data_IF_149252111796
#
_entry.id   IF_149252111796
#
_cell.length_a   1.000
_cell.length_b   1.000
_cell.length_c   1.000
_cell.angle_alpha   90.00
_cell.angle_beta   90.00
_cell.angle_gamma   90.00
#
_symmetry.space_group_name_H-M   'P 1'
#
loop_
_entity.id
_entity.type
_entity.pdbx_description
1 polymer ?
#
# COMPACT_ATOMS: atom_id res chain seq x y z
N UNK A 1 27.35 58.49 15.06
CA UNK A 1 26.07 57.31 15.12
C UNK A 1 26.05 56.43 13.65
N UNK A 2 26.93 55.31 13.62
CA UNK A 2 27.02 54.73 12.46
C UNK A 2 26.20 53.55 12.05
N UNK A 3 24.81 53.93 11.66
CA UNK A 3 24.09 52.42 11.65
C UNK A 3 25.03 51.51 10.39
N UNK A 4 24.67 50.24 10.69
CA UNK A 4 25.21 49.21 9.91
C UNK A 4 24.21 48.31 9.40
N UNK A 5 23.40 48.45 7.98
CA UNK A 5 22.38 47.91 7.62
C UNK A 5 23.30 46.58 7.70
N UNK A 6 22.52 45.26 8.11
CA UNK A 6 22.80 43.90 7.95
C UNK A 6 22.18 43.72 6.42
N UNK A 7 22.98 43.31 5.42
CA UNK A 7 22.34 42.85 4.05
C UNK A 7 21.94 41.16 4.37
N UNK A 8 20.79 40.72 4.89
CA UNK A 8 20.32 39.07 4.63
C UNK A 8 20.69 38.87 3.26
N UNK A 9 21.14 38.15 2.73
CA UNK A 9 21.55 37.40 1.67
C UNK A 9 20.40 36.55 1.47
N UNK A 10 19.37 36.52 0.79
CA UNK A 10 18.17 35.39 0.71
C UNK A 10 18.81 34.79 -0.36
N UNK A 11 19.27 33.38 -0.32
CA UNK A 11 19.47 32.34 -1.22
C UNK A 11 18.24 31.81 -1.83
N UNK A 12 17.54 32.16 -2.83
CA UNK A 12 16.86 31.35 -3.86
C UNK A 12 17.39 30.21 -3.78
N UNK A 13 16.85 29.05 -2.86
CA UNK A 13 16.80 27.91 -3.62
C UNK A 13 16.29 27.62 -4.70
N UNK A 14 16.70 27.42 -6.19
CA UNK A 14 15.88 27.24 -7.39
C UNK A 14 15.07 25.95 -7.01
N UNK A 15 14.17 25.75 -7.01
CA UNK A 15 13.06 24.41 -7.20
C UNK A 15 13.47 23.83 -8.54
N UNK A 16 13.97 24.40 -9.68
CA UNK A 16 14.48 23.80 -11.08
C UNK A 16 15.44 23.07 -11.17
N UNK A 17 16.62 23.20 -9.92
CA UNK A 17 17.57 22.42 -10.22
C UNK A 17 17.11 20.53 -9.51
N UNK A 18 16.73 20.68 -8.57
CA UNK A 18 15.47 19.13 -8.42
C UNK A 18 15.12 18.37 -9.16
N UNK A 19 14.60 18.95 -10.01
CA UNK A 19 14.20 18.15 -11.26
C UNK A 19 14.93 18.01 -12.16
N UNK A 20 16.06 18.09 -12.30
CA UNK A 20 17.05 17.73 -13.49
C UNK A 20 17.10 16.39 -13.40
N UNK A 21 16.33 15.45 -14.17
CA UNK A 21 16.82 14.30 -14.86
C UNK A 21 15.91 13.43 -14.23
N UNK A 22 14.40 13.15 -14.35
CA UNK A 22 13.37 12.49 -14.17
C UNK A 22 12.79 12.89 -15.19
N UNK A 23 12.51 12.45 -16.42
CA UNK A 23 11.34 12.53 -17.15
C UNK A 23 10.11 11.49 -16.76
N UNK A 24 8.92 12.64 -16.57
CA UNK A 24 7.75 11.68 -16.69
C UNK A 24 7.75 10.20 -16.71
N UNK A 25 7.87 9.36 -16.98
CA UNK A 25 7.05 7.85 -17.67
C UNK A 25 5.98 7.82 -17.97
N UNK A 26 5.02 8.74 -17.80
CA UNK A 26 3.99 8.80 -18.49
C UNK A 26 3.36 10.15 -18.08
N UNK A 27 2.59 10.67 -19.34
CA UNK A 27 1.74 12.11 -18.92
C UNK A 27 0.63 11.84 -17.85
N UNK A 28 0.22 13.10 -17.56
CA UNK A 28 -1.29 13.15 -17.10
C UNK A 28 -2.20 12.13 -17.78
N UNK A 29 -2.95 11.06 -16.59
CA UNK A 29 -3.94 10.28 -16.92
C UNK A 29 -4.84 10.69 -15.66
N UNK A 30 -6.23 9.79 -16.24
CA UNK A 30 -7.12 9.04 -15.32
C UNK A 30 -7.96 7.90 -15.43
N UNK A 31 -7.55 7.26 -14.02
CA UNK A 31 -7.90 6.46 -13.69
C UNK A 31 -9.64 6.36 -13.09
N UNK A 32 -10.42 6.06 -13.99
CA UNK A 32 -12.02 6.22 -13.38
C UNK A 32 -12.37 5.08 -12.52
N UNK A 33 -13.37 5.41 -12.20
CA UNK A 33 -14.06 4.28 -10.44
C UNK A 33 -13.84 2.92 -10.99
N UNK A 34 -13.57 1.80 -10.61
CA UNK A 34 -13.92 0.26 -11.09
C UNK A 34 -12.72 -0.10 -12.00
N UNK A 35 -12.31 0.63 -12.83
CA UNK A 35 -11.09 0.55 -13.31
C UNK A 35 -9.76 0.62 -12.92
N UNK A 36 -8.61 0.24 -13.80
CA UNK A 36 -7.71 0.04 -13.59
C UNK A 36 -6.22 0.23 -14.47
N UNK A 37 -4.93 0.54 -14.09
CA UNK A 37 -3.89 0.30 -15.25
C UNK A 37 -3.77 -1.18 -16.27
N UNK A 38 -3.67 -0.13 -17.14
CA UNK A 38 -3.87 -1.71 -18.03
C UNK A 38 -2.53 -2.83 -17.52
N UNK A 39 -3.04 -4.05 -17.45
CA UNK A 39 -2.41 -5.58 -16.76
C UNK A 39 -2.57 -5.16 -15.11
N UNK A 40 -3.50 -4.21 -14.75
CA UNK A 40 -3.32 -4.01 -12.78
C UNK A 40 -4.13 -3.83 -12.50
N UNK A 41 -4.96 -5.20 -12.77
CA UNK A 41 -6.21 -5.87 -12.29
C UNK A 41 -6.42 -7.40 -11.91
N UNK A 42 -6.54 -7.64 -10.44
CA UNK A 42 -6.25 -9.20 -10.23
C UNK A 42 -7.71 -9.55 -9.49
N UNK A 43 -7.93 -10.88 -9.81
CA UNK A 43 -9.51 -10.73 -9.27
C UNK A 43 -9.14 -12.35 -8.23
N UNK A 44 -10.11 -12.70 -7.04
CA UNK A 44 -9.64 -13.14 -6.53
C UNK A 44 -11.04 -14.09 -6.11
N UNK A 45 -11.71 -15.34 -6.50
CA UNK A 45 -12.82 -15.78 -6.83
C UNK A 45 -13.78 -15.34 -7.46
N UNK A 46 -13.07 -14.42 -8.66
CA UNK A 46 -14.16 -13.53 -9.51
C UNK A 46 -14.32 -12.47 -9.30
N UNK A 47 -13.65 -11.89 -8.15
CA UNK A 47 -14.29 -10.45 -7.92
C UNK A 47 -12.86 -9.61 -7.82
N UNK A 48 -12.72 -8.06 -7.82
CA UNK A 48 -11.82 -7.18 -8.63
C UNK A 48 -11.17 -7.14 -6.67
N UNK A 49 -10.12 -7.47 -6.30
CA UNK A 49 -9.94 -7.18 -5.01
C UNK A 49 -8.40 -6.55 -5.39
N UNK A 50 -7.81 -6.44 -5.85
CA UNK A 50 -6.46 -5.89 -6.14
C UNK A 50 -6.76 -4.77 -6.95
N UNK A 51 -6.43 -3.68 -7.72
CA UNK A 51 -6.36 -2.65 -9.24
C UNK A 51 -5.33 -1.90 -8.72
N UNK A 52 -4.19 -1.70 -9.73
CA UNK A 52 -3.09 -0.47 -9.93
C UNK A 52 -4.25 0.54 -9.85
N UNK A 53 -3.95 1.91 -10.00
CA UNK A 53 -4.14 2.94 -10.22
C UNK A 53 -3.59 4.08 -10.67
N UNK A 54 -2.18 3.56 -9.75
CA UNK A 54 -1.07 4.37 -10.38
C UNK A 54 -0.23 3.36 -10.54
N UNK A 55 1.10 2.76 -11.03
CA UNK A 55 1.59 2.11 -11.24
C UNK A 55 3.12 3.00 -10.95
N UNK A 56 4.08 1.98 -10.89
CA UNK A 56 5.31 2.37 -10.66
C UNK A 56 5.66 3.14 -11.77
N UNK A 57 5.69 2.35 -12.93
CA UNK A 57 6.22 2.91 -14.19
C UNK A 57 5.66 4.14 -14.51
N UNK A 58 4.18 4.41 -14.20
CA UNK A 58 4.08 5.83 -14.81
C UNK A 58 5.19 7.18 -14.19
N UNK A 59 5.46 6.76 -12.95
CA UNK A 59 6.11 7.73 -11.82
C UNK A 59 7.17 7.45 -11.79
N UNK A 60 8.31 5.89 -12.59
CA UNK A 60 9.82 5.88 -12.47
C UNK A 60 9.96 5.21 -11.21
N UNK A 61 8.95 4.59 -10.95
CA UNK A 61 9.29 3.77 -9.49
C UNK A 61 9.51 4.48 -8.36
N UNK A 62 9.16 5.56 -8.17
CA UNK A 62 8.68 6.25 -6.65
C UNK A 62 7.92 5.92 -6.06
N UNK A 63 6.25 5.50 -6.31
CA UNK A 63 5.22 5.00 -5.58
C UNK A 63 4.65 4.44 -6.38
N UNK A 64 3.94 3.50 -6.01
CA UNK A 64 2.57 2.47 -6.66
C UNK A 64 1.28 3.04 -5.93
N UNK A 65 0.04 2.85 -6.29
CA UNK A 65 -1.21 2.84 -5.84
C UNK A 65 -1.84 2.11 -6.32
N UNK A 66 -2.21 1.28 -5.12
CA UNK A 66 -3.35 0.38 -5.26
C UNK A 66 -4.36 0.05 -4.25
N UNK A 67 -5.52 -0.30 -5.32
CA UNK A 67 -6.88 -0.16 -5.18
C UNK A 67 -7.34 -1.24 -4.35
N UNK A 68 -7.84 -1.82 -3.18
CA UNK A 68 -7.70 -2.77 -2.17
C UNK A 68 -9.62 -3.18 -1.92
N UNK A 69 -10.33 -4.53 -2.39
CA UNK A 69 -11.34 -4.76 -1.70
C UNK A 69 -10.87 -5.99 -0.74
N UNK A 70 -11.34 -5.89 0.76
CA UNK A 70 -10.70 -7.46 1.48
C UNK A 70 -11.99 -7.50 2.15
N UNK A 71 -12.53 -8.60 1.94
CA UNK A 71 -13.99 -9.37 2.50
C UNK A 71 -13.74 -8.86 3.89
N UNK A 72 -14.97 -9.65 4.52
CA UNK A 72 -15.26 -9.27 6.15
C UNK A 72 -14.13 -10.97 6.76
N UNK A 73 -13.58 -9.99 7.74
CA UNK A 73 -12.37 -11.29 8.55
C UNK A 73 -11.75 -11.57 7.87
N UNK A 74 -10.91 -11.19 6.77
CA UNK A 74 -10.18 -11.29 5.88
C UNK A 74 -8.63 -10.29 6.01
N UNK A 75 -7.24 -10.22 6.07
CA UNK A 75 -6.60 -9.71 5.84
C UNK A 75 -5.29 -10.39 5.33
N UNK A 76 -4.53 -9.79 5.04
CA UNK A 76 -2.73 -10.11 4.86
C UNK A 76 -2.36 -10.99 6.46
N UNK A 77 -1.31 -11.76 6.03
CA UNK A 77 -0.16 -12.55 6.98
C UNK A 77 0.44 -11.25 7.90
N UNK A 78 0.61 -11.31 8.93
CA UNK A 78 1.58 -10.52 9.11
C UNK A 78 3.06 -10.36 8.93
N UNK A 79 3.12 -9.20 7.78
CA UNK A 79 4.56 -8.87 7.55
C UNK A 79 5.21 -7.90 7.06
N UNK A 80 6.26 -8.08 6.51
CA UNK A 80 7.30 -6.47 6.94
C UNK A 80 7.94 -6.15 5.10
N UNK A 81 7.79 -4.92 4.99
CA UNK A 81 8.58 -4.47 4.18
C UNK A 81 9.80 -4.10 4.57
N UNK A 82 10.66 -4.44 3.75
CA UNK A 82 11.94 -4.37 3.84
C UNK A 82 13.17 -3.08 3.35
N UNK A 83 12.26 -2.58 2.13
CA UNK A 83 12.64 -1.05 1.27
C UNK A 83 11.47 -0.90 1.37
N UNK A 84 9.89 -0.65 2.31
CA UNK A 84 8.94 0.24 1.68
C UNK A 84 8.16 0.74 2.72
N UNK A 85 7.80 1.84 2.37
CA UNK A 85 6.63 2.18 3.40
C UNK A 85 5.62 2.04 2.74
N UNK A 86 4.44 1.78 4.02
CA UNK A 86 3.13 1.38 2.92
C UNK A 86 1.90 2.54 3.68
N UNK A 87 1.49 3.66 3.12
CA UNK A 87 0.43 4.18 3.52
C UNK A 87 -0.97 3.37 3.16
N UNK A 88 -1.81 3.12 4.09
CA UNK A 88 -3.20 2.87 4.08
C UNK A 88 -3.94 3.74 4.04
N UNK A 89 -5.24 4.05 3.59
CA UNK A 89 -6.31 4.59 3.35
C UNK A 89 -7.55 4.47 3.12
N UNK A 90 -8.17 4.29 4.19
CA UNK A 90 -9.87 4.06 4.39
C UNK A 90 -10.65 4.41 3.55
N UNK A 91 -11.58 4.34 2.32
CA UNK A 91 -12.13 4.43 1.44
C UNK A 91 -13.25 4.35 1.91
N UNK A 92 -13.71 2.92 2.69
CA UNK A 92 -15.31 2.28 3.18
C UNK A 92 -14.64 1.64 3.69
N UNK A 93 -15.73 0.99 5.12
CA UNK A 93 -15.84 -0.20 5.77
C UNK A 93 -14.63 0.57 7.06
N UNK A 94 -14.28 -0.75 8.00
CA UNK A 94 -13.62 -0.55 8.75
C UNK A 94 -12.48 -1.53 8.77
N UNK A 95 -11.07 -1.56 9.32
CA UNK A 95 -9.98 -2.47 9.70
C UNK A 95 -9.77 -2.49 11.14
N UNK A 96 -9.14 -3.47 11.55
CA UNK A 96 -8.54 -3.58 13.09
C UNK A 96 -6.68 -3.80 12.27
N UNK A 97 -5.90 -2.66 12.83
CA UNK A 97 -4.54 -2.96 11.99
C UNK A 97 -3.61 -3.22 13.09
N UNK A 98 -2.81 -3.80 13.04
CA UNK A 98 -1.75 -3.87 13.80
C UNK A 98 -0.44 -3.49 13.69
N UNK A 99 0.47 -2.68 14.09
CA UNK A 99 2.43 -2.18 13.62
C UNK A 99 2.64 -2.11 14.30
N UNK A 100 3.38 -2.95 14.19
CA UNK A 100 4.65 -3.47 16.07
C UNK A 100 3.89 -3.81 17.28
N UNK A 101 3.73 -3.31 18.14
CA UNK A 101 3.46 -3.53 19.44
C UNK A 101 1.83 -2.96 19.25
N UNK A 102 1.41 -2.03 18.42
CA UNK A 102 0.40 -0.59 18.43
C UNK A 102 -0.70 -1.41 17.72
N UNK A 103 -1.77 -1.14 18.19
CA UNK A 103 -3.37 -1.31 17.82
C UNK A 103 -4.13 -0.68 17.93
N UNK A 104 -4.61 -0.59 16.49
CA UNK A 104 -5.56 0.63 16.16
C UNK A 104 -6.81 -0.44 15.39
N UNK A 105 -8.57 0.63 15.29
CA UNK A 105 -9.41 0.47 14.01
C UNK A 105 -9.19 1.54 13.21
N UNK A 106 -9.22 1.33 12.29
CA UNK A 106 -9.34 2.88 11.02
C UNK A 106 -10.95 2.69 10.50
N UNK A 107 -11.20 3.38 10.19
CA UNK A 107 -12.32 3.83 9.36
C UNK A 107 -12.87 4.66 8.17
N UNK A 108 -13.52 4.61 7.71
CA UNK A 108 -13.42 6.04 6.24
C UNK A 108 -13.37 6.72 6.81
N UNK A 109 -11.75 7.39 5.97
CA UNK A 109 -11.71 8.91 6.27
C UNK A 109 -9.99 8.58 6.78
N UNK A 110 -10.06 7.84 7.89
CA UNK A 110 -8.44 7.66 8.25
C UNK A 110 -7.50 7.07 7.69
N UNK A 111 -6.25 7.26 7.70
CA UNK A 111 -5.00 6.63 7.20
C UNK A 111 -3.97 6.17 7.76
N UNK A 112 -3.40 5.51 7.55
CA UNK A 112 -2.02 5.04 8.13
C UNK A 112 -0.92 4.64 7.85
N UNK A 113 0.40 4.90 7.88
CA UNK A 113 1.58 4.56 7.77
C UNK A 113 1.69 3.37 8.44
N UNK A 114 2.20 2.51 7.72
CA UNK A 114 3.85 1.64 8.56
C UNK A 114 4.74 1.92 7.59
N UNK A 115 6.16 2.31 8.65
CA UNK A 115 6.95 2.17 8.12
C UNK A 115 7.49 0.96 7.59
N UNK A 116 8.79 1.25 6.95
CA UNK A 116 10.10 0.22 6.47
C UNK A 116 10.42 -0.51 7.91
N UNK A 117 10.42 -2.21 7.22
CA UNK A 117 10.63 -2.65 8.57
C UNK A 117 9.48 -3.19 9.63
N UNK A 118 9.23 -2.32 9.92
CA UNK A 118 7.85 -2.79 10.99
C UNK A 118 7.06 -3.80 10.45
N UNK A 119 6.98 -5.04 11.38
CA UNK A 119 5.11 -6.04 11.25
C UNK A 119 4.18 -5.12 11.35
N UNK A 120 3.55 -5.60 10.17
CA UNK A 120 2.22 -4.77 9.76
C UNK A 120 1.36 -6.07 9.38
N UNK A 121 0.25 -5.31 9.82
CA UNK A 121 -1.05 -6.83 9.37
C UNK A 121 -2.62 -5.73 9.51
N UNK A 122 -3.64 -6.29 8.74
CA UNK A 122 -4.50 -5.68 8.95
C UNK A 122 -5.65 -6.93 8.99
N UNK A 123 -7.14 -7.04 9.32
CA UNK A 123 -8.04 -7.11 9.26
C UNK A 123 -8.95 -6.34 9.20
N UNK A 124 -10.36 -6.99 7.94
CA UNK A 124 -11.44 -6.41 7.63
C UNK A 124 -12.11 -6.67 8.95
N UNK A 125 -13.14 -5.61 9.12
CA UNK A 125 -14.47 -5.79 10.72
C UNK A 125 -15.33 -5.35 10.31
N UNK A 126 -16.23 -5.91 10.79
CA UNK A 126 -17.94 -5.83 10.50
C UNK A 126 -18.78 -6.69 9.48
N UNK A 127 -19.22 -6.79 8.72
CA UNK A 127 -20.09 -7.26 8.18
C UNK A 127 -19.82 -6.76 6.57
N UNK A 128 -19.49 -5.64 6.09
CA UNK A 128 -19.31 -5.45 4.82
C UNK A 128 -17.87 -5.30 4.53
N UNK A 129 -17.37 -5.40 3.23
CA UNK A 129 -16.03 -5.25 2.85
C UNK A 129 -15.24 -4.32 3.19
N UNK A 130 -14.24 -4.10 3.43
CA UNK A 130 -13.59 -2.97 3.25
C UNK A 130 -12.65 -2.31 1.95
N UNK A 131 -12.67 -0.93 2.16
CA UNK A 131 -12.20 -0.89 0.59
C UNK A 131 -11.50 0.35 0.86
N UNK A 132 -10.07 0.37 0.02
CA UNK A 132 -8.96 1.12 0.73
C UNK A 132 -7.95 1.38 -0.17
N UNK A 133 -7.22 2.37 -0.20
CA UNK A 133 -6.15 2.71 -1.09
C UNK A 133 -4.96 2.61 -0.10
N UNK A 134 -3.98 2.00 -1.06
CA UNK A 134 -2.08 1.40 -0.55
C UNK A 134 -1.71 1.93 -1.63
N UNK A 135 -0.65 2.73 -0.61
CA UNK A 135 0.59 3.53 -1.48
C UNK A 135 2.08 2.82 -1.31
N UNK A 136 2.50 2.26 -1.88
CA UNK A 136 4.14 2.11 -1.26
C UNK A 136 4.74 3.05 -2.09
N UNK A 137 5.76 3.38 -1.14
CA UNK A 137 6.86 4.50 -1.25
C UNK A 137 8.50 3.81 -0.86
N UNK A 138 9.25 3.35 -2.02
CA UNK A 138 9.39 3.53 -3.22
C UNK A 138 8.19 2.21 -3.81
N UNK A 139 7.70 2.11 -4.93
CA UNK A 139 7.31 1.46 -6.10
C UNK A 139 7.16 -0.18 -5.70
N UNK A 140 8.53 -0.84 -5.32
CA UNK A 140 8.94 -2.35 -5.76
C UNK A 140 8.63 -2.55 -6.21
N UNK A 141 8.05 -4.17 -6.06
CA UNK A 141 7.65 -5.38 -7.26
C UNK A 141 6.25 -5.39 -6.83
N UNK A 142 5.25 -4.30 -6.67
CA UNK A 142 3.66 -4.77 -5.75
C UNK A 142 2.92 -5.34 -6.93
N UNK A 143 3.29 -4.54 -7.82
CA UNK A 143 1.93 -5.04 -8.95
C UNK A 143 2.34 -6.28 -9.44
N UNK A 144 3.79 -6.85 -9.34
CA UNK A 144 4.45 -8.29 -9.44
C UNK A 144 4.16 -9.16 -8.35
N UNK A 145 4.27 -9.11 -7.24
CA UNK A 145 3.56 -9.14 -6.22
C UNK A 145 1.76 -9.65 -6.29
N UNK A 146 0.93 -8.84 -6.17
CA UNK A 146 -0.14 -8.74 -6.67
C UNK A 146 -0.49 -9.77 -7.73
N UNK A 147 0.27 -9.58 -8.90
CA UNK A 147 -0.27 -10.87 -9.95
C UNK A 147 0.08 -11.76 -9.65
N UNK A 148 1.08 -12.53 -8.74
CA UNK A 148 1.66 -13.70 -8.47
C UNK A 148 0.25 -14.25 -6.77
N UNK A 149 0.61 -13.35 -6.02
CA UNK A 149 -0.60 -13.47 -5.02
C UNK A 149 -1.79 -13.63 -5.02
N UNK A 150 -2.47 -12.83 -5.98
CA UNK A 150 -4.19 -13.27 -6.58
C UNK A 150 -4.58 -14.83 -6.73
N UNK A 151 -3.96 -15.13 -7.91
CA UNK A 151 -4.07 -16.68 -7.95
C UNK A 151 -4.22 -17.45 -7.07
N UNK A 152 -3.12 -17.26 -5.79
CA UNK A 152 -2.84 -18.53 -5.01
C UNK A 152 -4.14 -18.79 -3.48
N UNK A 153 -4.60 -16.94 -3.53
CA UNK A 153 -5.82 -16.40 -2.66
C UNK A 153 -7.06 -17.32 -3.04
N UNK A 154 -7.18 -17.64 -4.27
CA UNK A 154 -8.41 -17.41 -4.90
C UNK A 154 -8.97 -19.20 -5.24
N UNK A 155 -8.11 -19.68 -4.69
CA UNK A 155 -8.41 -21.36 -4.77
C UNK A 155 -9.67 -21.65 -3.22
N UNK A 156 -10.63 -22.40 -3.73
CA UNK A 156 -11.24 -23.48 -2.71
C UNK A 156 -10.42 -23.97 -1.94
N UNK A 157 -11.09 -23.34 -0.22
CA UNK A 157 -10.59 -24.18 0.45
C UNK A 157 -9.30 -22.86 1.18
N UNK A 158 -8.63 -23.77 2.20
CA UNK A 158 -7.13 -22.95 2.79
C UNK A 158 -6.48 -22.90 1.30
N UNK A 159 -5.87 -21.79 1.43
CA UNK A 159 -4.59 -20.82 0.88
C UNK A 159 -3.26 -21.84 0.96
N UNK A 160 -2.69 -22.11 0.63
CA UNK A 160 -1.12 -22.56 1.02
C UNK A 160 -0.41 -21.62 1.27
N UNK A 161 -0.35 -21.61 2.91
CA UNK A 161 0.66 -20.70 3.36
C UNK A 161 2.62 -20.97 3.54
N UNK A 162 2.70 -22.32 2.92
CA UNK A 162 4.11 -21.68 2.46
C UNK A 162 3.91 -21.11 0.66
N UNK A 163 3.39 -21.57 0.31
CA UNK A 163 3.51 -21.07 -1.23
C UNK A 163 3.53 -19.29 -1.68
N UNK A 164 2.57 -18.72 -0.41
CA UNK A 164 2.02 -17.82 0.06
C UNK A 164 3.45 -16.78 0.77
N UNK A 165 4.15 -17.32 0.90
CA UNK A 165 5.41 -16.44 2.36
C UNK A 165 6.63 -17.07 0.49
N UNK A 166 6.90 -17.97 -0.34
CA UNK A 166 7.43 -17.78 -1.65
C UNK A 166 6.95 -16.69 -2.01
N UNK A 167 6.20 -16.58 -2.23
CA UNK A 167 5.68 -15.76 -3.30
C UNK A 167 6.60 -14.32 -2.66
N UNK A 168 5.68 -14.09 -1.28
CA UNK A 168 5.79 -12.59 -0.69
C UNK A 168 7.47 -11.85 -0.86
N UNK A 169 8.17 -13.53 -0.64
CA UNK A 169 10.19 -12.98 -0.63
C UNK A 169 10.13 -12.81 -1.57
N UNK A 170 9.49 -13.61 -2.66
CA UNK A 170 10.04 -13.29 -4.15
C UNK A 170 9.99 -11.83 -4.76
N UNK A 171 9.26 -11.30 -3.86
CA UNK A 171 8.88 -9.73 -3.78
C UNK A 171 9.14 -8.54 -3.17
N UNK A 172 10.06 -9.21 -1.82
CA UNK A 172 10.55 -9.12 -1.13
C UNK A 172 9.25 -8.15 -0.28
N UNK A 173 8.43 -8.94 0.23
CA UNK A 173 7.75 -8.80 1.26
C UNK A 173 8.36 -10.24 2.48
N UNK A 174 8.39 -10.34 3.16
CA UNK A 174 8.65 -10.91 4.52
C UNK A 174 7.64 -11.46 5.17
N UNK A 175 6.63 -12.67 5.16
CA UNK A 175 5.70 -13.12 6.16
C UNK A 175 6.46 -13.33 7.67
N UNK A 176 6.25 -13.40 8.90
CA UNK A 176 6.79 -12.91 10.21
C UNK A 176 5.09 -13.56 11.04
N UNK A 177 4.71 -13.64 10.15
CA UNK A 177 3.40 -14.49 11.75
C UNK A 177 2.03 -14.57 10.50
N UNK A 178 1.03 -14.93 11.42
CA UNK A 178 -0.26 -15.66 10.78
C UNK A 178 -0.95 -14.28 10.44
N UNK A 179 -2.50 -14.01 10.22
CA UNK A 179 -3.01 -13.14 9.43
C UNK A 179 -3.89 -12.42 10.90
N UNK A 180 -4.27 -11.47 11.56
CA UNK A 180 -5.00 -11.44 12.20
C UNK A 180 -6.42 -11.94 12.48
N UNK A 181 -6.83 -11.87 13.43
CA UNK A 181 -8.43 -12.65 13.89
C UNK A 181 -8.95 -11.12 14.26
N UNK A 182 -10.04 -10.92 13.74
CA UNK A 182 -11.12 -9.99 14.08
C UNK A 182 -11.10 -9.65 14.97
N UNK A 183 -12.06 -11.07 16.14
CA UNK A 183 -12.26 -11.17 17.68
C UNK A 183 -11.29 -10.23 18.33
N UNK A 184 -9.96 -10.32 17.65
CA UNK A 184 -8.51 -9.57 18.51
C UNK A 184 -9.16 -7.96 19.02
N UNK A 185 -10.02 -7.39 17.90
CA UNK A 185 -10.24 -6.06 18.47
C UNK A 185 -11.94 -5.55 18.43
N UNK A 186 -12.10 -7.03 18.96
CA UNK A 186 -13.82 -6.89 19.50
C UNK A 186 -13.71 -6.51 21.00
N UNK A 187 -13.90 -5.08 21.35
CA UNK A 187 -13.82 -4.49 22.40
C UNK A 187 -15.27 -5.14 23.56
#
# INVERSE_FOLDING_TARGET
LTSSAAVVAASTFSLAEAQSGRTPAAGPFAVRAGEGRPGGQWLVHGEKVFTTKVSGADVGKTFAIIEVHTPPGLGPELHVHPAQNELIFVLKGSIGLQCGSDRTILRAGDAFMAPLNVPHAYVTLGTEPAHMLHLFNPAGDMEGFFADYAPLVSVDGEPDHQKLAEVSEKHGVKVVGPPLMASSFAS
#
